data_IF_470052875161
#
_entry.id   IF_470052875161
#
_cell.length_a   1.000
_cell.length_b   1.000
_cell.length_c   1.000
_cell.angle_alpha   90.00
_cell.angle_beta   90.00
_cell.angle_gamma   90.00
#
_symmetry.space_group_name_H-M   'P 1'
#
loop_
_entity.id
_entity.type
_entity.pdbx_description
1 polymer ?
#
# COMPACT_ATOMS: atom_id res chain seq x y z
N UNK A 1 30.86 -15.19 21.45
CA UNK A 1 29.35 -16.26 22.05
C UNK A 1 28.78 -15.78 21.10
N UNK A 2 28.08 -14.69 21.16
CA UNK A 2 26.53 -14.26 20.65
C UNK A 2 26.73 -13.79 19.24
N UNK A 3 27.94 -13.53 18.56
CA UNK A 3 28.08 -13.08 17.11
C UNK A 3 27.93 -14.43 16.59
N UNK A 4 28.30 -15.65 16.54
CA UNK A 4 28.21 -16.61 15.86
C UNK A 4 27.13 -17.23 16.18
N UNK A 5 26.23 -17.17 17.50
CA UNK A 5 24.65 -17.12 17.10
C UNK A 5 24.00 -16.67 16.36
N UNK A 6 24.41 -15.19 16.09
CA UNK A 6 23.89 -14.29 15.42
C UNK A 6 23.88 -14.28 13.96
N UNK A 7 25.18 -15.01 13.25
CA UNK A 7 25.29 -15.89 12.13
C UNK A 7 24.34 -16.96 11.64
N UNK A 8 23.76 -18.40 12.24
CA UNK A 8 22.92 -18.67 12.43
C UNK A 8 21.59 -18.22 12.19
N UNK A 9 21.21 -17.73 12.92
CA UNK A 9 19.73 -16.93 13.27
C UNK A 9 19.58 -16.40 12.29
N UNK A 10 20.57 -15.32 11.71
CA UNK A 10 19.96 -14.64 10.25
C UNK A 10 19.97 -15.24 9.19
N UNK A 11 20.16 -16.65 9.06
CA UNK A 11 19.56 -17.34 8.13
C UNK A 11 18.39 -18.30 7.66
N UNK A 12 17.43 -17.68 9.07
CA UNK A 12 16.14 -18.52 8.99
C UNK A 12 14.95 -16.90 9.83
N UNK A 13 14.17 -17.19 9.33
CA UNK A 13 13.41 -16.05 9.22
C UNK A 13 12.27 -16.43 10.99
N UNK A 14 13.47 -16.47 12.15
CA UNK A 14 13.35 -17.04 13.06
C UNK A 14 12.40 -15.97 13.96
N UNK A 15 11.66 -15.00 13.46
CA UNK A 15 10.63 -14.01 14.15
C UNK A 15 9.23 -14.02 13.73
N UNK A 16 9.09 -15.61 12.84
CA UNK A 16 7.57 -15.63 12.69
C UNK A 16 6.56 -16.87 13.23
N UNK A 17 7.46 -17.76 13.81
CA UNK A 17 6.83 -18.99 14.08
C UNK A 17 6.96 -19.72 15.67
N UNK A 18 6.49 -19.91 17.03
CA UNK A 18 6.76 -20.41 18.33
C UNK A 18 7.66 -21.61 17.90
N UNK A 19 6.73 -22.32 17.03
CA UNK A 19 7.54 -23.86 16.65
C UNK A 19 9.28 -23.69 16.22
N UNK A 20 9.99 -22.50 14.93
CA UNK A 20 10.82 -22.54 14.49
C UNK A 20 11.78 -21.91 16.38
N UNK A 21 11.41 -20.93 17.00
CA UNK A 21 11.82 -20.80 18.61
C UNK A 21 12.27 -21.96 19.20
N UNK A 22 11.24 -22.69 19.44
CA UNK A 22 11.40 -23.84 20.11
C UNK A 22 13.00 -24.98 19.58
N UNK A 23 12.66 -25.11 17.79
CA UNK A 23 13.54 -25.64 17.85
C UNK A 23 15.16 -24.66 17.78
N UNK A 24 15.38 -23.55 18.20
CA UNK A 24 16.82 -23.02 18.35
C UNK A 24 16.69 -22.76 19.55
N UNK A 25 15.93 -23.19 20.26
CA UNK A 25 15.86 -23.47 22.43
C UNK A 25 17.06 -24.41 22.29
N UNK A 26 16.19 -25.82 21.91
CA UNK A 26 16.46 -27.18 21.86
C UNK A 26 17.85 -27.18 21.12
N UNK A 27 18.36 -26.60 20.35
CA UNK A 27 19.71 -26.38 19.54
C UNK A 27 20.85 -25.65 20.59
N UNK A 28 20.42 -24.98 21.53
CA UNK A 28 21.19 -23.89 22.47
C UNK A 28 21.75 -25.12 23.66
N UNK A 29 20.69 -25.46 23.93
CA UNK A 29 20.47 -26.21 25.42
C UNK A 29 21.39 -27.69 24.95
N UNK A 30 21.60 -28.23 23.45
CA UNK A 30 21.92 -29.15 23.70
C UNK A 30 23.79 -28.73 22.99
N UNK A 31 23.86 -27.58 22.66
CA UNK A 31 25.45 -26.81 22.78
C UNK A 31 25.70 -26.07 23.82
N UNK A 32 25.02 -25.93 25.04
CA UNK A 32 25.43 -26.14 26.61
C UNK A 32 25.09 -24.52 26.34
N UNK A 33 24.62 -23.91 26.17
CA UNK A 33 24.60 -22.42 25.67
C UNK A 33 23.01 -22.18 26.30
N UNK A 34 23.19 -20.74 26.87
CA UNK A 34 22.24 -20.85 27.93
C UNK A 34 20.95 -19.91 27.05
N UNK A 35 20.23 -19.84 26.64
CA UNK A 35 18.73 -19.28 25.90
C UNK A 35 17.83 -19.18 26.42
N UNK A 36 17.32 -17.30 26.17
CA UNK A 36 16.00 -17.60 26.61
C UNK A 36 15.03 -16.70 25.49
N UNK A 37 13.43 -17.19 25.79
CA UNK A 37 12.61 -16.99 24.52
C UNK A 37 11.83 -15.85 25.45
N UNK A 38 11.57 -14.65 24.55
CA UNK A 38 11.12 -13.52 24.93
C UNK A 38 9.19 -13.49 24.34
N UNK A 39 8.64 -14.37 24.99
CA UNK A 39 7.28 -14.85 24.22
C UNK A 39 5.89 -13.20 24.47
N UNK A 40 6.10 -12.14 23.63
CA UNK A 40 5.73 -11.28 23.79
C UNK A 40 3.88 -11.69 23.50
N UNK A 41 3.43 -11.84 24.68
CA UNK A 41 1.89 -11.54 24.19
C UNK A 41 1.20 -10.72 24.02
N UNK A 42 0.89 -9.82 23.40
CA UNK A 42 -0.21 -8.85 22.99
C UNK A 42 -1.65 -9.15 23.76
N UNK A 43 -2.24 -8.24 24.06
CA UNK A 43 -3.54 -8.17 24.44
C UNK A 43 -4.98 -8.70 23.75
N UNK A 44 -4.66 -9.26 22.20
CA UNK A 44 -5.85 -9.75 21.23
C UNK A 44 -4.67 -10.77 21.24
N UNK A 45 -5.67 -12.31 21.34
CA UNK A 45 -5.56 -13.24 20.95
C UNK A 45 -6.04 -13.75 19.79
N UNK A 46 -6.38 -13.35 18.83
CA UNK A 46 -7.69 -13.91 17.79
C UNK A 46 -7.37 -13.01 16.60
N UNK A 47 -6.80 -11.86 16.71
CA UNK A 47 -6.47 -11.08 14.94
C UNK A 47 -4.81 -10.27 15.15
N UNK A 48 -4.42 -10.54 14.09
CA UNK A 48 -2.80 -10.43 13.45
C UNK A 48 -2.75 -8.72 13.09
N UNK A 49 -2.75 -7.73 14.11
CA UNK A 49 -2.86 -6.78 13.89
C UNK A 49 -2.37 -6.18 15.19
N UNK A 50 -1.04 -5.75 15.68
CA UNK A 50 -0.36 -5.13 16.83
C UNK A 50 -0.81 -3.84 16.97
N UNK A 51 -2.36 -3.33 17.39
CA UNK A 51 -2.66 -1.96 17.20
C UNK A 51 -2.32 -1.84 18.75
N UNK A 52 -1.18 -1.09 19.10
CA UNK A 52 -1.27 -0.76 20.39
C UNK A 52 -2.01 -0.17 20.94
N UNK A 53 -2.42 -0.12 22.01
CA UNK A 53 -3.39 0.45 23.14
C UNK A 53 -2.84 2.59 22.43
N UNK A 54 -2.01 2.70 22.54
CA UNK A 54 -1.58 3.72 22.43
C UNK A 54 -2.11 4.57 20.88
N UNK A 55 -2.31 3.76 20.29
CA UNK A 55 -2.66 4.23 19.11
C UNK A 55 -4.31 4.55 18.78
N UNK A 56 -4.92 3.50 19.21
CA UNK A 56 -6.35 3.93 19.62
C UNK A 56 -6.90 4.52 20.85
N UNK A 57 -6.38 5.33 21.15
CA UNK A 57 -6.08 6.60 22.15
C UNK A 57 -6.05 8.00 21.05
N UNK A 58 -4.98 8.28 20.03
CA UNK A 58 -5.38 8.99 19.40
C UNK A 58 -5.52 8.52 18.23
N UNK A 59 -6.65 7.83 17.61
CA UNK A 59 -7.22 7.40 16.69
C UNK A 59 -9.14 8.03 17.28
N UNK A 60 -8.88 7.72 18.51
CA UNK A 60 -10.16 8.57 19.00
C UNK A 60 -10.58 10.08 19.27
N UNK A 61 -9.37 11.01 19.29
CA UNK A 61 -9.16 12.06 19.26
C UNK A 61 -9.32 12.70 17.66
N UNK A 62 -8.80 12.03 17.14
CA UNK A 62 -8.81 12.43 15.77
C UNK A 62 -10.76 11.80 14.99
N UNK A 63 -11.50 13.38 15.11
CA UNK A 63 -13.21 12.64 14.62
C UNK A 63 -12.85 11.65 13.47
N UNK A 64 -13.29 10.88 13.42
CA UNK A 64 -13.99 10.22 12.46
C UNK A 64 -14.45 10.50 10.95
N UNK A 65 -13.49 10.74 9.86
CA UNK A 65 -14.37 11.13 8.84
C UNK A 65 -13.76 10.50 7.55
N UNK A 66 -13.58 9.29 7.64
CA UNK A 66 -13.33 8.02 6.98
C UNK A 66 -13.05 8.39 5.31
N UNK A 67 -12.12 8.70 4.69
CA UNK A 67 -12.32 9.02 2.87
C UNK A 67 -10.49 8.13 3.01
N UNK A 68 -10.68 8.82 1.25
CA UNK A 68 -8.93 7.95 0.83
C UNK A 68 -8.03 8.82 1.70
N UNK A 69 -7.90 9.99 1.47
CA UNK A 69 -6.85 10.98 1.45
C UNK A 69 -6.68 11.04 3.18
N UNK A 70 -7.31 10.64 3.80
CA UNK A 70 -7.01 10.25 5.34
C UNK A 70 -6.11 9.21 5.37
N UNK A 71 -6.60 8.39 4.68
CA UNK A 71 -5.57 6.60 4.63
C UNK A 71 -4.57 7.10 4.14
N UNK A 72 -4.23 7.67 3.15
CA UNK A 72 -3.24 7.90 2.49
C UNK A 72 -2.00 8.69 3.16
N UNK A 73 -2.66 9.65 4.49
CA UNK A 73 -1.91 10.67 4.78
C UNK A 73 -1.01 9.78 6.10
N UNK A 74 -2.32 8.83 6.60
CA UNK A 74 -1.77 7.67 7.45
C UNK A 74 -0.33 6.57 6.80
N UNK A 75 -0.55 6.57 6.12
CA UNK A 75 -0.08 5.49 4.97
C UNK A 75 1.80 6.50 4.85
N UNK A 76 1.34 7.64 4.52
CA UNK A 76 2.63 8.76 4.22
C UNK A 76 3.68 8.82 5.27
N UNK A 77 3.09 8.53 6.52
CA UNK A 77 3.49 9.38 7.70
C UNK A 77 4.16 7.60 8.18
N UNK A 78 3.70 6.39 7.89
CA UNK A 78 3.73 5.59 8.72
C UNK A 78 3.64 4.40 7.64
N UNK A 79 4.26 4.08 6.30
CA UNK A 79 4.22 3.41 4.92
C UNK A 79 4.15 1.93 5.78
N UNK A 80 5.42 1.58 6.49
CA UNK A 80 5.62 -0.05 7.04
C UNK A 80 4.48 -0.61 8.20
N UNK A 81 3.83 0.61 9.08
CA UNK A 81 2.57 0.31 9.09
C UNK A 81 1.42 -0.49 8.68
N UNK A 82 1.30 -0.11 7.41
CA UNK A 82 -0.18 0.00 6.70
C UNK A 82 0.46 -1.37 5.47
N UNK A 83 1.60 -1.03 4.94
CA UNK A 83 1.42 -1.63 3.65
C UNK A 83 3.29 -2.36 3.80
N UNK A 84 3.48 -2.19 5.28
CA UNK A 84 4.82 -3.76 5.04
C UNK A 84 5.75 -2.26 4.86
N UNK A 85 5.88 -1.62 3.78
CA UNK A 85 7.27 -0.84 3.30
C UNK A 85 7.04 0.16 2.47
N UNK A 86 7.27 1.39 2.77
CA UNK A 86 7.40 2.34 1.89
C UNK A 86 7.52 1.75 -0.04
N UNK A 87 6.67 1.84 -0.49
CA UNK A 87 6.61 0.99 -1.79
C UNK A 87 5.75 1.66 -2.85
N UNK A 88 5.42 2.04 -3.97
CA UNK A 88 4.72 2.83 -4.58
C UNK A 88 3.83 1.33 -5.48
N UNK A 89 4.57 0.36 -5.64
CA UNK A 89 3.78 -0.62 -6.03
C UNK A 89 2.70 -1.58 -5.13
N UNK A 90 3.55 -1.62 -4.03
CA UNK A 90 2.56 -2.22 -2.28
C UNK A 90 1.22 -1.25 -2.25
N UNK A 91 1.55 -0.01 -2.04
CA UNK A 91 0.55 0.97 -2.11
C UNK A 91 -0.61 1.41 -3.35
N UNK A 92 -0.25 1.19 -4.69
CA UNK A 92 -1.08 0.65 -5.56
C UNK A 92 -1.95 -0.47 -5.34
N UNK A 93 -1.50 -1.37 -5.15
CA UNK A 93 -2.05 -2.80 -5.00
C UNK A 93 -2.58 -2.61 -3.59
N UNK A 94 -2.48 -1.77 -2.28
CA UNK A 94 -3.62 -1.44 -0.88
C UNK A 94 -4.44 -0.76 -1.80
N UNK A 95 -4.56 0.12 -2.74
CA UNK A 95 -5.30 1.14 -3.21
C UNK A 95 -6.50 0.44 -3.90
N UNK A 96 -6.02 -0.58 -4.69
CA UNK A 96 -7.16 -0.88 -5.83
C UNK A 96 -7.78 -2.25 -4.32
N UNK A 97 -7.13 -2.63 -3.35
CA UNK A 97 -7.62 -3.50 -2.76
C UNK A 97 -8.70 -2.44 -1.69
N UNK A 98 -8.41 -1.42 -1.25
CA UNK A 98 -9.22 -0.86 -0.33
C UNK A 98 -10.32 -0.15 -1.27
N UNK A 99 -9.90 0.24 -2.42
CA UNK A 99 -11.61 0.66 -3.35
C UNK A 99 -12.65 -0.37 -3.25
N UNK A 100 -11.81 -1.90 -3.65
CA UNK A 100 -12.79 -3.16 -3.31
C UNK A 100 -13.66 -3.60 -2.85
N UNK A 101 -12.82 -3.70 -1.41
CA UNK A 101 -13.53 -3.73 -0.38
C UNK A 101 -14.48 -2.66 0.05
N UNK A 102 -14.13 -1.38 0.06
CA UNK A 102 -15.11 0.30 0.62
C UNK A 102 -16.57 -0.71 -0.67
N UNK A 103 -16.70 -0.98 -2.27
CA UNK A 103 -17.69 -1.59 -3.02
C UNK A 103 -18.26 -2.33 -2.57
N UNK A 104 -17.65 -3.73 -1.96
CA UNK A 104 -18.02 -4.60 -1.64
C UNK A 104 -18.98 -4.36 -0.20
N UNK A 105 -18.64 -3.42 0.70
CA UNK A 105 -18.99 -2.98 1.70
C UNK A 105 -20.23 -2.45 1.51
N UNK A 106 -20.85 -1.37 0.98
CA UNK A 106 -21.84 -0.65 -0.18
C UNK A 106 -21.28 0.79 0.53
N UNK A 107 -19.55 0.97 0.83
CA UNK A 107 -19.40 2.42 1.15
C UNK A 107 -19.39 2.94 0.02
N UNK A 108 -20.34 4.51 0.08
CA UNK A 108 -20.27 5.52 -0.92
C UNK A 108 -19.03 5.84 -0.84
N UNK A 109 -18.24 6.39 -2.07
CA UNK A 109 -17.29 7.05 -1.98
C UNK A 109 -17.96 8.39 -1.58
N UNK A 110 -16.61 9.47 -1.37
CA UNK A 110 -16.31 10.44 -0.85
C UNK A 110 -15.95 11.15 -2.50
N UNK A 111 -16.65 12.49 -2.88
CA UNK A 111 -16.26 13.29 -4.09
C UNK A 111 -14.90 13.42 -4.68
N UNK A 112 -14.48 13.33 -3.41
CA UNK A 112 -12.80 13.44 -3.23
C UNK A 112 -12.35 12.25 -3.93
N UNK A 113 -12.89 11.18 -3.34
CA UNK A 113 -12.53 9.83 -3.28
C UNK A 113 -12.56 8.86 -5.12
N UNK A 114 -14.16 9.58 -5.40
CA UNK A 114 -14.20 9.61 -6.92
C UNK A 114 -13.53 10.36 -7.94
N UNK A 115 -13.45 11.65 -7.38
CA UNK A 115 -12.26 12.74 -8.35
C UNK A 115 -10.68 11.71 -8.50
N UNK A 116 -10.39 11.05 -7.25
CA UNK A 116 -9.18 10.45 -7.58
C UNK A 116 -8.88 9.06 -8.44
N UNK A 117 -9.64 8.52 -8.09
CA UNK A 117 -10.24 7.05 -8.96
C UNK A 117 -10.42 7.98 -10.39
N UNK A 118 -11.15 8.76 -10.82
CA UNK A 118 -11.66 8.84 -12.33
C UNK A 118 -10.05 9.72 -13.19
N UNK A 119 -9.78 10.53 -11.89
CA UNK A 119 -8.43 11.47 -12.77
C UNK A 119 -7.27 11.73 -12.67
N UNK A 120 -6.64 10.66 -11.51
CA UNK A 120 -5.11 10.77 -11.23
C UNK A 120 -4.41 9.62 -11.75
N UNK A 121 -5.14 8.92 -12.67
CA UNK A 121 -4.36 8.46 -13.94
C UNK A 121 -3.88 8.80 -14.78
N UNK A 122 -5.09 9.98 -15.55
CA UNK A 122 -4.54 10.49 -16.65
C UNK A 122 -3.78 12.02 -15.99
N UNK A 123 -3.62 12.23 -14.69
CA UNK A 123 -3.35 13.64 -14.14
C UNK A 123 -1.46 13.06 -14.34
N UNK A 124 -1.14 11.24 -13.80
CA UNK A 124 0.25 11.13 -14.27
C UNK A 124 0.52 11.41 -15.39
N UNK A 125 0.03 9.98 -16.26
CA UNK A 125 -0.11 10.48 -17.90
C UNK A 125 0.48 11.79 -18.23
N UNK A 126 -0.12 12.83 -18.21
CA UNK A 126 -0.02 13.84 -18.50
C UNK A 126 1.29 14.78 -18.31
N UNK A 127 1.62 14.08 -17.19
CA UNK A 127 2.72 14.88 -16.08
C UNK A 127 3.76 14.13 -16.73
N UNK A 128 4.09 12.91 -17.16
CA UNK A 128 5.34 12.21 -17.81
C UNK A 128 4.83 12.45 -19.57
N UNK A 129 4.59 13.31 -19.94
CA UNK A 129 4.05 13.10 -21.24
C UNK A 129 3.82 11.33 -21.80
N UNK A 130 2.89 10.74 -21.33
CA UNK A 130 3.19 9.00 -21.76
C UNK A 130 1.50 9.06 -21.78
N UNK A 131 1.25 8.07 -22.71
CA UNK A 131 -0.36 7.69 -22.74
C UNK A 131 0.00 5.86 -22.96
N UNK A 132 -0.83 5.16 -22.09
CA UNK A 132 -0.70 3.85 -21.58
C UNK A 132 -0.95 3.01 -20.93
N UNK A 133 -1.53 2.20 -21.36
CA UNK A 133 -2.79 0.85 -20.27
C UNK A 133 -1.57 0.26 -18.92
N UNK A 134 -0.78 1.14 -19.03
CA UNK A 134 0.25 0.81 -17.56
C UNK A 134 -0.44 1.50 -16.52
N UNK A 135 -0.17 1.00 -15.55
CA UNK A 135 -1.15 1.83 -14.05
C UNK A 135 -0.02 2.87 -13.45
N UNK A 136 -1.06 3.84 -12.95
CA UNK A 136 0.45 4.79 -12.30
C UNK A 136 1.46 4.82 -11.73
N UNK A 137 1.28 3.53 -11.12
CA UNK A 137 2.31 2.97 -10.67
C UNK A 137 3.78 2.42 -10.83
N UNK A 138 3.10 1.64 -12.13
CA UNK A 138 4.17 1.75 -13.03
C UNK A 138 5.28 2.81 -14.24
N UNK A 139 3.94 3.84 -14.47
CA UNK A 139 4.72 4.74 -15.00
C UNK A 139 5.51 5.77 -14.06
N UNK A 140 4.98 5.67 -12.98
CA UNK A 140 6.39 6.51 -11.87
C UNK A 140 7.34 5.33 -11.89
N UNK A 141 7.49 4.20 -11.58
CA UNK A 141 8.44 3.44 -11.33
C UNK A 141 9.19 3.73 -12.71
N UNK A 142 9.02 3.84 -14.17
CA UNK A 142 9.72 4.33 -15.27
C UNK A 142 10.81 5.16 -14.88
N UNK A 143 10.40 5.98 -13.85
CA UNK A 143 11.52 7.16 -13.91
C UNK A 143 12.13 7.52 -12.03
N UNK A 144 11.85 6.40 -11.57
CA UNK A 144 12.57 5.40 -10.24
C UNK A 144 13.71 4.38 -10.28
N UNK A 145 14.53 4.45 -9.54
CA UNK A 145 15.36 3.25 -9.12
C UNK A 145 15.00 2.75 -8.27
N UNK A 146 14.57 2.91 -6.98
CA UNK A 146 13.88 2.08 -5.92
C UNK A 146 12.23 2.46 -5.74
N UNK A 147 11.76 1.35 -5.06
CA UNK A 147 10.49 1.48 -4.82
C UNK A 147 10.11 2.66 -3.86
N UNK A 148 10.28 2.90 -2.52
CA UNK A 148 10.49 3.99 -2.26
C UNK A 148 10.83 5.74 -2.97
N UNK A 149 11.12 5.62 -3.33
CA UNK A 149 11.58 7.08 -4.42
C UNK A 149 10.32 6.81 -5.24
N UNK A 150 9.54 5.66 -5.66
CA UNK A 150 8.09 5.83 -6.52
C UNK A 150 7.12 6.15 -5.77
N UNK A 151 7.15 5.81 -4.01
CA UNK A 151 6.30 6.31 -3.37
C UNK A 151 6.44 7.16 -2.59
N UNK A 152 7.66 7.83 -2.71
CA UNK A 152 7.97 9.63 -2.24
C UNK A 152 7.33 10.95 -3.74
N UNK A 153 7.72 10.19 -4.56
CA UNK A 153 7.29 10.74 -6.04
C UNK A 153 5.66 10.68 -6.03
N UNK A 154 5.26 9.34 -5.59
CA UNK A 154 3.98 9.64 -5.53
C UNK A 154 3.20 10.33 -4.93
N UNK A 155 3.89 10.75 -3.35
CA UNK A 155 2.65 11.95 -2.84
C UNK A 155 3.43 13.11 -3.42
N UNK A 156 4.32 12.91 -3.91
CA UNK A 156 4.53 14.43 -4.70
C UNK A 156 3.12 15.06 -5.59
N UNK A 157 3.39 13.90 -6.53
CA UNK A 157 2.15 13.85 -7.63
C UNK A 157 0.39 14.47 -7.54
N UNK A 158 0.42 13.53 -6.07
CA UNK A 158 -0.53 13.21 -5.24
C UNK A 158 -0.94 14.98 -4.55
N UNK A 159 -0.02 15.47 -3.88
CA UNK A 159 -0.19 16.97 -3.36
C UNK A 159 -0.19 18.12 -5.00
N UNK A 160 0.63 17.55 -5.96
CA UNK A 160 0.31 18.93 -6.77
C UNK A 160 -1.14 18.26 -7.22
N UNK A 161 -1.87 17.30 -7.87
CA UNK A 161 -3.35 16.64 -8.17
C UNK A 161 -4.33 16.96 -7.03
N UNK A 162 -3.95 17.24 -5.83
CA UNK A 162 -4.93 18.24 -4.82
C UNK A 162 -4.93 19.45 -5.28
N UNK A 163 -4.14 20.51 -5.80
CA UNK A 163 -3.60 21.73 -5.88
C UNK A 163 -3.77 22.28 -7.25
N UNK A 164 -4.57 21.16 -8.55
CA UNK A 164 -4.57 20.86 -9.73
C UNK A 164 -5.86 22.01 -10.19
N UNK A 165 -5.73 22.45 -11.24
CA UNK A 165 -7.34 23.66 -11.91
C UNK A 165 -8.31 22.35 -12.19
N UNK A 166 -9.45 21.90 -11.45
CA UNK A 166 -10.03 21.10 -11.83
C UNK A 166 -11.00 21.57 -12.90
N UNK A 167 -10.69 23.25 -13.77
CA UNK A 167 -11.54 23.28 -14.76
C UNK A 167 -10.81 22.92 -16.44
N UNK A 168 -9.97 21.92 -15.95
CA UNK A 168 -9.15 21.22 -17.46
C UNK A 168 -9.36 20.20 -17.11
N UNK A 169 -10.16 19.14 -16.50
CA UNK A 169 -10.34 17.83 -16.51
C UNK A 169 -11.88 17.52 -17.34
N UNK A 170 -12.60 18.60 -17.85
CA UNK A 170 -13.89 18.53 -18.27
C UNK A 170 -13.56 18.33 -20.01
N UNK A 171 -12.07 18.88 -20.31
CA UNK A 171 -12.06 19.02 -21.72
C UNK A 171 -11.41 18.17 -22.87
N UNK A 172 -11.24 16.80 -22.31
CA UNK A 172 -10.42 15.75 -22.95
C UNK A 172 -12.02 14.76 -23.19
N UNK A 173 -12.71 14.60 -23.24
CA UNK A 173 -13.65 13.72 -23.33
C UNK A 173 -13.52 13.95 -24.72
N UNK A 174 -12.46 13.22 -25.52
CA UNK A 174 -12.87 12.66 -26.82
C UNK A 174 -13.87 12.00 -27.39
N UNK A 175 -14.54 12.57 -28.51
CA UNK A 175 -15.67 12.13 -28.53
C UNK A 175 -15.76 10.34 -29.13
N UNK A 176 -17.23 9.68 -28.74
CA UNK A 176 -17.03 8.16 -29.15
C UNK A 176 -16.61 7.83 -30.55
N UNK A 177 -15.42 7.01 -30.43
CA UNK A 177 -14.98 6.40 -31.68
C UNK A 177 -16.14 5.44 -31.97
N UNK A 178 -16.42 5.75 -33.40
CA UNK A 178 -17.71 5.28 -34.13
C UNK A 178 -17.17 3.95 -34.94
N UNK A 179 -17.68 2.73 -34.24
CA UNK A 179 -17.78 1.59 -34.46
C UNK A 179 -18.32 1.77 -35.83
N UNK A 180 -17.91 1.43 -36.51
CA UNK A 180 -18.25 1.23 -38.59
C UNK A 180 -18.54 -0.62 -38.13
N UNK A 181 -20.06 -0.57 -38.34
CA UNK A 181 -20.72 -2.21 -38.71
C UNK A 181 -20.05 -2.82 -39.33
N UNK A 182 -19.97 -4.08 -38.91
CA UNK A 182 -19.26 -5.13 -39.47
C UNK A 182 -19.78 -5.41 -40.96
N UNK A 183 -18.92 -5.58 -41.86
CA UNK A 183 -19.10 -5.93 -43.38
C UNK A 183 -19.80 -7.42 -43.26
N UNK A 184 -21.14 -7.05 -43.74
CA UNK A 184 -21.63 -8.23 -44.15
C UNK A 184 -21.53 -9.10 -44.97
N UNK A 185 -20.68 -10.25 -44.80
CA UNK A 185 -20.00 -11.02 -45.57
C UNK A 185 -21.30 -11.89 -45.92
N UNK A 186 -21.74 -11.88 -47.24
CA UNK A 186 -22.82 -12.66 -47.49
C UNK A 186 -22.12 -13.82 -48.13
N UNK A 187 -22.63 -14.99 -48.33
CA UNK A 187 -22.45 -16.18 -49.12
C UNK A 187 -23.37 -16.52 -50.04
#
# INVERSE_FOLDING_TARGET
MYEEVGKIVTKFELLECYECAEAVMQWLNDNGIEGKVIRLKTKYRDEDFILSDRLMRQEKEVGMSGGLYEILEKIRVRPGMYIGRASVTVLFDFLVGYKTARRELGIELTNEDADFCEHFHEFVERKHHLRTSNSWAKIIMLYCHHEKDGFDNFYKLLDEFKNRDKSLDTKEKVAPMKIDAPDTVTR
#
